data_IF_707427432711
#
_entry.id   IF_707427432711
#
_cell.length_a   1.000
_cell.length_b   1.000
_cell.length_c   1.000
_cell.angle_alpha   90.00
_cell.angle_beta   90.00
_cell.angle_gamma   90.00
#
_symmetry.space_group_name_H-M   'P 1'
#
loop_
_entity.id
_entity.type
_entity.pdbx_description
1 polymer ?
#
# COMPACT_ATOMS: atom_id res chain seq x y z
N UNK A 1 -19.09 -33.64 -9.49
CA UNK A 1 -19.64 -33.11 -8.11
C UNK A 1 -18.48 -33.34 -6.82
N UNK A 2 -17.38 -32.80 -6.99
CA UNK A 2 -15.94 -32.48 -6.17
C UNK A 2 -15.85 -31.02 -6.17
N UNK A 3 -15.98 -30.24 -4.99
CA UNK A 3 -15.80 -28.87 -5.24
C UNK A 3 -15.94 -28.28 -3.78
N UNK A 4 -15.16 -28.61 -2.67
CA UNK A 4 -15.54 -28.66 -1.13
C UNK A 4 -14.73 -28.73 -0.33
N UNK A 5 -13.21 -30.07 -0.55
CA UNK A 5 -12.71 -30.44 0.65
C UNK A 5 -11.22 -29.21 -0.08
N UNK A 6 -11.16 -28.80 -1.20
CA UNK A 6 -9.68 -27.61 -1.11
C UNK A 6 -9.92 -26.44 0.03
N UNK A 7 -11.25 -25.62 -0.47
CA UNK A 7 -11.67 -24.70 0.31
C UNK A 7 -11.74 -24.94 1.66
N UNK A 8 -12.11 -26.12 2.36
CA UNK A 8 -12.08 -26.35 3.95
C UNK A 8 -10.65 -26.73 4.41
N UNK A 9 -9.89 -27.73 3.26
CA UNK A 9 -8.41 -27.43 4.02
C UNK A 9 -7.61 -26.38 3.73
N UNK A 10 -7.63 -25.09 2.91
CA UNK A 10 -7.33 -24.01 3.35
C UNK A 10 -7.34 -23.55 4.31
N UNK A 11 -8.81 -23.17 4.61
CA UNK A 11 -9.09 -22.26 6.17
C UNK A 11 -8.45 -23.35 6.93
N UNK A 12 -8.40 -24.40 7.69
CA UNK A 12 -7.91 -25.11 8.09
C UNK A 12 -6.69 -24.61 8.74
N UNK A 13 -5.69 -24.83 7.67
CA UNK A 13 -4.30 -24.06 7.11
C UNK A 13 -4.22 -22.69 7.93
N UNK A 14 -4.97 -21.92 7.44
CA UNK A 14 -4.95 -20.31 7.91
C UNK A 14 -4.86 -20.46 9.44
N UNK A 15 -6.17 -20.88 9.82
CA UNK A 15 -5.98 -21.27 11.55
C UNK A 15 -4.93 -21.22 12.09
N UNK A 16 -4.31 -23.14 11.79
CA UNK A 16 -3.17 -23.15 12.26
C UNK A 16 -1.95 -22.96 11.94
N UNK A 17 -1.77 -21.31 10.87
CA UNK A 17 -0.93 -20.32 10.90
C UNK A 17 -1.28 -19.69 12.11
N UNK A 18 -2.38 -19.11 11.89
CA UNK A 18 -3.23 -17.88 13.18
C UNK A 18 -2.64 -18.39 15.10
N UNK A 19 -2.69 -19.89 14.87
CA UNK A 19 -2.50 -20.46 16.08
C UNK A 19 -0.59 -20.91 16.29
N UNK A 20 -0.43 -20.97 15.23
CA UNK A 20 1.42 -20.75 15.53
C UNK A 20 1.39 -19.70 16.11
N UNK A 21 1.35 -18.75 15.00
CA UNK A 21 1.81 -16.88 15.66
C UNK A 21 1.30 -16.40 16.93
N UNK A 22 0.01 -17.30 17.45
CA UNK A 22 -0.55 -16.57 18.94
C UNK A 22 0.32 -17.70 19.63
N UNK A 23 0.63 -18.70 19.50
CA UNK A 23 1.23 -19.61 21.01
C UNK A 23 2.36 -19.66 20.72
N UNK A 24 3.20 -19.40 19.42
CA UNK A 24 4.61 -19.29 19.57
C UNK A 24 5.04 -17.55 20.04
N UNK A 25 6.27 -17.34 19.99
CA UNK A 25 6.39 -16.41 20.29
C UNK A 25 7.50 -15.31 18.64
N UNK A 26 7.07 -14.48 18.17
CA UNK A 26 6.86 -14.73 17.12
C UNK A 26 8.18 -13.84 16.72
N UNK A 27 9.10 -13.20 17.79
CA UNK A 27 10.58 -13.48 17.97
C UNK A 27 11.28 -14.28 17.65
N UNK A 28 10.72 -15.44 18.56
CA UNK A 28 11.98 -17.43 18.33
C UNK A 28 11.19 -17.26 16.42
N UNK A 29 9.95 -17.26 15.95
CA UNK A 29 9.36 -17.47 14.42
C UNK A 29 10.44 -16.66 13.44
N UNK A 30 10.36 -15.78 14.11
CA UNK A 30 11.05 -14.57 12.85
C UNK A 30 12.91 -14.46 13.03
N UNK A 31 13.18 -15.37 13.70
CA UNK A 31 14.33 -15.04 13.69
C UNK A 31 15.35 -16.57 13.60
N UNK A 32 14.55 -17.88 14.22
CA UNK A 32 14.64 -18.93 13.40
C UNK A 32 14.48 -19.93 12.32
N UNK A 33 13.47 -19.12 11.82
CA UNK A 33 12.35 -20.04 10.91
C UNK A 33 11.88 -18.79 10.00
N UNK A 34 12.70 -17.76 9.77
CA UNK A 34 12.37 -16.80 8.74
C UNK A 34 12.50 -17.00 7.31
N UNK A 35 13.17 -18.42 6.56
CA UNK A 35 13.06 -18.57 5.48
C UNK A 35 11.56 -19.32 5.48
N UNK A 36 11.13 -20.47 5.99
CA UNK A 36 10.36 -21.01 6.10
C UNK A 36 8.82 -20.13 6.41
N UNK A 37 8.92 -19.26 6.94
CA UNK A 37 7.73 -18.16 6.71
C UNK A 37 7.88 -16.95 6.13
N UNK A 38 8.93 -16.79 5.34
CA UNK A 38 8.89 -15.85 3.74
C UNK A 38 8.10 -17.14 2.79
N UNK A 39 8.61 -18.31 2.90
CA UNK A 39 7.45 -18.93 2.00
C UNK A 39 6.17 -19.20 1.91
N UNK A 40 5.50 -19.29 3.66
CA UNK A 40 4.59 -19.29 4.02
C UNK A 40 3.81 -17.61 3.74
N UNK A 41 4.33 -16.31 3.30
CA UNK A 41 4.27 -15.44 3.04
C UNK A 41 4.12 -15.51 1.66
N UNK A 42 4.52 -15.93 0.83
CA UNK A 42 4.59 -16.42 -0.72
C UNK A 42 3.43 -17.04 -1.03
N UNK A 43 2.55 -18.24 0.13
CA UNK A 43 1.82 -18.69 -0.29
C UNK A 43 0.65 -18.19 -0.22
N UNK A 44 0.36 -17.52 0.99
CA UNK A 44 -0.54 -16.77 1.81
C UNK A 44 -0.75 -15.24 0.97
N UNK A 45 0.08 -14.84 0.22
CA UNK A 45 -0.10 -13.52 -0.74
C UNK A 45 -1.03 -14.06 -1.85
N UNK A 46 -0.68 -15.36 -2.35
CA UNK A 46 -1.57 -15.97 -3.31
C UNK A 46 -2.74 -16.15 -3.41
N UNK A 47 -2.86 -16.29 -1.86
CA UNK A 47 -4.74 -16.86 -1.77
C UNK A 47 -5.20 -15.70 -1.19
N UNK A 48 -4.61 -14.40 -0.96
CA UNK A 48 -4.97 -13.09 -0.59
C UNK A 48 -5.51 -12.79 -1.82
N UNK A 49 -4.52 -12.91 -2.97
CA UNK A 49 -4.96 -11.82 -4.61
C UNK A 49 -6.30 -12.81 -4.75
N UNK A 50 -6.31 -14.14 -4.80
CA UNK A 50 -7.72 -15.26 -5.13
C UNK A 50 -8.80 -15.06 -4.75
N UNK A 51 -8.59 -15.38 -3.53
CA UNK A 51 -10.17 -15.19 -2.28
C UNK A 51 -10.91 -13.71 -2.49
N UNK A 52 -11.93 -14.07 -2.59
CA UNK A 52 -12.94 -13.29 -2.59
C UNK A 52 -14.05 -13.06 -1.48
N UNK A 53 -13.84 -14.08 -0.62
CA UNK A 53 -15.11 -14.35 0.64
C UNK A 53 -14.06 -14.05 1.92
N UNK A 54 -14.41 -14.50 2.81
CA UNK A 54 -14.03 -14.00 4.63
C UNK A 54 -12.75 -14.45 5.12
N UNK A 55 -12.33 -15.46 3.68
CA UNK A 55 -11.06 -16.01 4.08
C UNK A 55 -9.37 -15.08 3.45
N UNK A 56 -10.33 -13.99 2.47
CA UNK A 56 -9.13 -13.03 1.89
C UNK A 56 -8.85 -12.14 3.66
N UNK A 57 -10.16 -11.70 4.31
CA UNK A 57 -9.21 -10.97 5.54
C UNK A 57 -8.18 -11.78 6.37
N UNK A 58 -8.84 -12.66 6.45
CA UNK A 58 -8.06 -13.71 7.48
C UNK A 58 -6.32 -13.84 6.74
N UNK A 59 -6.58 -13.96 5.73
CA UNK A 59 -5.15 -13.61 5.10
C UNK A 59 -4.84 -12.17 5.20
N UNK A 60 -5.17 -11.20 4.78
CA UNK A 60 -5.11 -9.76 4.99
C UNK A 60 -4.26 -9.52 6.98
N UNK A 61 -5.13 -10.02 7.45
CA UNK A 61 -4.79 -10.05 8.86
C UNK A 61 -3.42 -10.72 9.57
N UNK A 62 -3.39 -11.90 8.65
CA UNK A 62 -2.28 -12.86 8.72
C UNK A 62 -0.72 -12.31 8.10
N UNK A 63 -0.68 -11.86 6.80
CA UNK A 63 0.30 -10.78 6.31
C UNK A 63 0.53 -9.09 6.78
N UNK A 64 -0.35 -9.11 7.61
CA UNK A 64 -0.22 -8.10 8.12
C UNK A 64 1.08 -8.15 9.46
N UNK A 65 0.14 -9.20 10.38
CA UNK A 65 0.46 -9.28 11.51
C UNK A 65 2.18 -9.58 10.95
N UNK A 66 2.66 -11.04 10.40
CA UNK A 66 3.89 -11.53 10.29
C UNK A 66 4.97 -10.56 9.67
N UNK A 67 4.40 -9.43 8.93
CA UNK A 67 4.70 -8.04 8.27
C UNK A 67 4.90 -7.14 8.93
N UNK A 68 4.85 -6.89 9.60
CA UNK A 68 4.37 -5.38 10.30
C UNK A 68 5.21 -5.57 11.81
N UNK A 69 5.35 -6.66 12.53
CA UNK A 69 5.98 -7.32 13.59
C UNK A 69 7.11 -6.01 13.58
N UNK A 70 7.11 -5.94 15.18
CA UNK A 70 8.69 -5.10 15.48
C UNK A 70 9.83 -6.52 15.31
N UNK A 71 9.78 -7.64 14.95
CA UNK A 71 10.79 -9.32 14.76
C UNK A 71 10.67 -9.25 12.76
N UNK A 72 9.73 -8.04 12.69
CA UNK A 72 9.87 -9.11 11.18
C UNK A 72 10.82 -8.68 10.63
N UNK A 73 12.09 -8.11 10.60
CA UNK A 73 13.64 -7.99 10.35
C UNK A 73 14.20 -8.79 9.07
N UNK A 74 14.55 -10.60 10.09
CA UNK A 74 15.08 -11.57 9.14
C UNK A 74 14.02 -12.05 8.34
N UNK A 75 12.51 -11.45 8.17
CA UNK A 75 11.84 -12.27 7.50
C UNK A 75 12.01 -11.05 6.29
N UNK A 76 11.94 -9.69 6.23
CA UNK A 76 12.09 -8.61 5.25
C UNK A 76 13.95 -9.16 4.55
N UNK A 77 14.63 -9.23 5.21
CA UNK A 77 15.90 -9.65 4.28
C UNK A 77 15.45 -10.50 3.61
N UNK A 78 14.87 -12.08 4.01
CA UNK A 78 15.12 -13.00 3.54
C UNK A 78 13.86 -12.69 2.28
N UNK A 79 12.54 -12.52 2.61
CA UNK A 79 11.75 -12.09 1.44
C UNK A 79 12.06 -10.84 0.08
N UNK A 80 13.07 -10.30 0.42
CA UNK A 80 14.22 -8.99 -0.63
C UNK A 80 15.29 -9.93 -1.45
N UNK A 81 15.93 -10.93 -0.80
CA UNK A 81 16.67 -12.10 -1.65
C UNK A 81 15.70 -12.90 -2.54
N UNK A 82 14.97 -13.18 -2.12
CA UNK A 82 13.95 -14.24 -2.63
C UNK A 82 13.70 -14.07 -4.68
N UNK A 83 14.25 -14.65 -5.21
CA UNK A 83 14.15 -14.97 -6.66
C UNK A 83 12.77 -14.68 -7.55
N UNK A 84 12.14 -15.26 -6.34
CA UNK A 84 10.50 -14.74 -7.16
C UNK A 84 9.45 -13.83 -6.17
N UNK A 85 9.72 -12.46 -7.11
CA UNK A 85 8.89 -10.86 -6.98
C UNK A 85 7.62 -11.52 -6.82
N UNK A 86 6.85 -12.32 -7.09
CA UNK A 86 5.56 -12.41 -7.57
C UNK A 86 4.58 -12.55 -6.50
N UNK A 87 5.10 -12.93 -5.23
CA UNK A 87 4.34 -12.86 -3.74
C UNK A 87 4.22 -11.25 -3.75
N UNK A 88 4.94 -10.39 -4.52
CA UNK A 88 4.47 -8.76 -4.31
C UNK A 88 3.66 -8.50 -4.91
N UNK A 89 3.95 -8.84 -6.19
CA UNK A 89 2.52 -8.57 -7.31
C UNK A 89 1.03 -9.02 -6.55
N UNK A 90 1.22 -10.12 -5.81
CA UNK A 90 -0.28 -10.89 -5.30
C UNK A 90 -0.31 -9.55 -4.26
N UNK A 91 -0.07 -9.83 -3.52
CA UNK A 91 0.20 -8.81 -2.25
C UNK A 91 -0.74 -7.48 -2.84
N UNK A 92 -0.25 -6.67 -4.08
CA UNK A 92 -0.54 -5.40 -4.73
C UNK A 92 -2.00 -5.84 -5.25
N UNK A 93 -2.46 -7.13 -6.01
CA UNK A 93 -3.70 -7.18 -6.41
C UNK A 93 -4.76 -7.63 -5.10
N UNK A 94 -3.98 -8.15 -4.12
CA UNK A 94 -5.53 -8.11 -3.22
C UNK A 94 -5.76 -6.54 -2.71
N UNK A 95 -4.42 -6.07 -2.14
CA UNK A 95 -4.41 -4.96 -1.48
C UNK A 95 -5.98 -4.21 -2.32
N UNK A 96 -4.79 -3.72 -3.68
CA UNK A 96 -6.12 -3.15 -4.54
C UNK A 96 -7.46 -3.79 -4.84
N UNK A 97 -7.97 -4.86 -4.39
CA UNK A 97 -9.12 -5.26 -4.09
C UNK A 97 -9.85 -4.98 -2.93
N UNK A 98 -8.93 -5.14 -2.00
CA UNK A 98 -9.69 -4.35 -0.54
C UNK A 98 -10.02 -2.92 -0.88
N UNK A 99 -8.98 -2.21 -1.25
CA UNK A 99 -9.35 -0.58 -1.22
C UNK A 99 -10.44 -0.31 -2.41
N UNK A 100 -10.56 -0.93 -3.53
CA UNK A 100 -11.15 -0.42 -4.59
C UNK A 100 -12.76 -1.00 -3.96
N UNK A 101 -12.84 -1.43 -3.39
CA UNK A 101 -14.25 -2.15 -2.98
C UNK A 101 -14.99 -1.68 -1.46
N UNK A 102 -15.82 -1.93 -1.38
CA UNK A 102 -17.23 -1.52 -0.01
C UNK A 102 -16.26 -2.43 0.66
N UNK A 103 -15.67 -2.09 1.62
CA UNK A 103 -14.92 -2.94 2.45
C UNK A 103 -15.00 -2.04 3.90
N UNK A 104 -15.36 -2.76 5.46
CA UNK A 104 -15.49 -2.14 6.42
C UNK A 104 -13.91 -1.18 6.80
N UNK A 105 -14.21 -0.07 7.73
CA UNK A 105 -13.27 0.98 7.41
C UNK A 105 -11.62 0.29 7.91
N UNK A 106 -11.92 -0.72 8.98
CA UNK A 106 -10.83 -1.65 9.63
C UNK A 106 -10.06 -2.15 8.85
N UNK A 107 -10.70 -2.59 7.66
CA UNK A 107 -9.74 -3.76 6.85
C UNK A 107 -8.99 -2.65 5.80
N UNK A 108 -9.68 -1.63 5.75
CA UNK A 108 -9.18 -0.77 4.82
C UNK A 108 -7.85 -0.65 5.07
N UNK A 109 -7.66 -0.08 6.73
CA UNK A 109 -6.83 0.63 7.72
C UNK A 109 -5.50 -0.49 7.26
N UNK A 110 -5.68 -1.74 7.45
CA UNK A 110 -5.20 -3.35 7.69
C UNK A 110 -4.42 -3.06 6.08
N UNK A 111 -5.25 -2.66 5.48
CA UNK A 111 -4.57 -2.90 4.02
C UNK A 111 -3.47 -1.95 3.73
N UNK A 112 -3.78 -0.79 3.93
CA UNK A 112 -2.72 0.04 4.38
C UNK A 112 -1.37 0.00 5.31
N UNK A 113 -1.55 -0.84 6.29
CA UNK A 113 -0.78 -1.04 6.97
C UNK A 113 0.53 -2.30 6.32
N UNK A 114 -0.48 -2.97 5.90
CA UNK A 114 0.17 -3.54 5.32
C UNK A 114 1.53 -3.48 3.37
N UNK A 115 0.44 -2.43 3.30
CA UNK A 115 1.06 -1.90 1.47
C UNK A 115 2.53 -1.18 2.22
N UNK A 116 2.18 -0.46 3.59
CA UNK A 116 3.23 0.42 4.44
C UNK A 116 4.93 -0.70 4.41
N UNK A 117 4.40 -2.31 5.14
CA UNK A 117 5.35 -2.41 5.37
C UNK A 117 5.80 -3.61 3.99
N UNK A 118 5.40 -3.79 3.32
CA UNK A 118 5.78 -4.47 1.43
C UNK A 118 6.62 -2.76 1.09
N UNK A 119 6.47 -1.96 1.16
CA UNK A 119 6.89 -0.34 0.60
C UNK A 119 8.24 -0.53 1.23
N UNK A 120 8.29 -0.87 2.51
CA UNK A 120 9.44 -1.24 3.52
C UNK A 120 10.59 -2.02 3.41
N UNK A 121 10.00 -3.21 2.54
CA UNK A 121 10.69 -3.78 1.73
C UNK A 121 11.48 -4.19 0.60
N UNK A 122 10.14 -3.50 -0.53
CA UNK A 122 10.81 -3.44 -1.78
C UNK A 122 11.16 -2.02 -1.98
N UNK A 123 11.08 -0.67 -2.06
CA UNK A 123 10.75 0.63 -2.14
C UNK A 123 9.41 0.78 -2.49
N UNK A 124 9.69 2.58 -2.52
CA UNK A 124 8.54 3.35 -3.13
C UNK A 124 7.73 2.58 -4.77
N UNK A 125 8.73 2.31 -5.24
CA UNK A 125 8.54 2.02 -6.70
C UNK A 125 7.17 0.40 -6.83
N UNK A 126 7.35 0.18 -6.10
CA UNK A 126 6.17 -1.34 -6.13
C UNK A 126 5.49 -0.60 -5.95
N UNK A 127 4.80 0.21 -6.22
CA UNK A 127 3.59 1.05 -6.06
C UNK A 127 3.14 0.85 -7.50
N UNK A 128 4.06 0.74 -8.95
CA UNK A 128 3.53 1.04 -10.06
C UNK A 128 3.80 -0.06 -10.68
N UNK A 129 3.73 -0.90 -10.25
CA UNK A 129 4.06 -2.28 -11.09
C UNK A 129 2.37 -2.56 -11.63
N UNK A 130 2.73 -3.79 -13.01
CA UNK A 130 2.00 -4.33 -12.93
C UNK A 130 1.29 -5.35 -12.39
N UNK A 131 -0.20 -5.22 -12.95
CA UNK A 131 -1.32 -6.61 -11.63
C UNK A 131 -1.13 -7.57 -12.62
N UNK A 132 -0.80 -7.78 -13.61
CA UNK A 132 -0.73 -9.24 -14.86
C UNK A 132 -0.52 -10.66 -14.04
N UNK A 133 -1.63 -11.03 -13.25
CA UNK A 133 -1.86 -12.69 -13.20
C UNK A 133 -1.22 -13.09 -14.60
N UNK A 134 -0.53 -14.61 -14.51
CA UNK A 134 -0.26 -15.57 -15.28
C UNK A 134 -2.06 -15.75 -16.01
N UNK A 135 -3.10 -15.59 -15.70
CA UNK A 135 -4.47 -15.53 -15.96
C UNK A 135 -5.25 -14.84 -16.10
N UNK A 136 -5.09 -13.32 -16.06
CA UNK A 136 -5.97 -12.52 -16.29
C UNK A 136 -5.72 -11.73 -17.63
N UNK A 137 -6.91 -11.31 -18.63
CA UNK A 137 -7.14 -11.15 -19.76
C UNK A 137 -7.25 -9.49 -19.98
N UNK A 138 -7.38 -8.96 -19.15
CA UNK A 138 -7.85 -7.51 -18.95
C UNK A 138 -6.47 -6.64 -17.78
N UNK A 139 -5.55 -5.96 -18.57
CA UNK A 139 -4.09 -5.26 -17.94
C UNK A 139 -4.88 -3.71 -17.07
N UNK A 140 -4.67 -4.15 -15.77
CA UNK A 140 -5.22 -2.99 -14.59
C UNK A 140 -3.74 -1.95 -15.14
N UNK A 141 -4.51 -0.70 -14.89
CA UNK A 141 -3.38 0.08 -14.77
C UNK A 141 -2.29 0.05 -13.88
N UNK A 142 -1.32 -0.10 -14.70
CA UNK A 142 -0.03 0.23 -13.48
C UNK A 142 0.24 0.73 -11.80
N UNK A 143 -0.48 2.54 -12.21
CA UNK A 143 -0.64 3.43 -11.25
C UNK A 143 -1.85 3.12 -9.90
N UNK A 144 -2.70 2.26 -10.78
CA UNK A 144 -4.24 1.78 -9.87
C UNK A 144 -3.71 1.44 -8.37
N UNK A 145 -2.25 1.16 -8.11
CA UNK A 145 -1.92 0.39 -6.48
C UNK A 145 -1.91 1.79 -6.16
N UNK A 146 -0.80 2.69 -6.38
CA UNK A 146 -0.68 3.53 -5.83
C UNK A 146 -1.81 5.26 -5.76
N UNK A 147 -2.57 5.06 -6.82
CA UNK A 147 -3.78 6.00 -6.51
C UNK A 147 -4.74 5.67 -5.08
N UNK A 148 -5.11 4.28 -5.22
CA UNK A 148 -5.72 3.52 -4.18
C UNK A 148 -4.97 3.88 -2.83
N UNK A 149 -4.63 3.56 -2.77
CA UNK A 149 -2.69 3.67 -1.95
C UNK A 149 -3.15 5.44 -1.09
N UNK A 150 -2.29 6.50 -1.80
CA UNK A 150 -2.46 7.77 -1.83
C UNK A 150 -4.40 8.11 -1.66
N UNK A 151 -5.36 7.90 -2.01
CA UNK A 151 -6.65 8.35 -1.57
C UNK A 151 -7.11 7.48 -0.45
N UNK A 152 -7.33 6.68 -0.55
CA UNK A 152 -7.49 5.34 1.03
C UNK A 152 -6.63 6.15 2.28
N UNK A 153 -5.44 6.76 2.45
CA UNK A 153 -4.69 7.15 3.53
C UNK A 153 -4.64 8.50 3.77
N UNK A 154 -5.33 9.09 2.46
CA UNK A 154 -5.81 10.83 2.89
C UNK A 154 -6.87 10.66 3.91
N UNK A 155 -7.80 9.75 3.36
CA UNK A 155 -9.28 9.36 4.27
C UNK A 155 -8.97 9.13 5.27
N UNK A 156 -8.21 7.94 5.74
CA UNK A 156 -7.42 7.55 6.85
C UNK A 156 -6.93 8.80 8.02
N UNK A 157 -6.31 9.31 7.72
CA UNK A 157 -5.61 10.76 8.18
C UNK A 157 -6.27 10.94 8.54
N UNK A 158 -7.63 12.01 7.88
CA UNK A 158 -8.60 12.43 8.27
C UNK A 158 -9.49 11.79 9.70
N UNK A 159 -9.78 10.73 9.23
CA UNK A 159 -10.52 10.22 10.52
C UNK A 159 -10.08 9.63 11.80
N UNK A 160 -8.58 9.15 11.64
CA UNK A 160 -7.62 9.44 12.65
C UNK A 160 -7.21 10.09 13.28
N UNK A 161 -7.24 11.70 12.81
CA UNK A 161 -7.21 13.01 13.61
C UNK A 161 -8.69 13.56 14.21
N UNK A 162 -9.48 12.86 13.85
CA UNK A 162 -10.94 13.30 14.52
C UNK A 162 -11.05 12.66 15.45
N UNK A 163 -10.65 10.99 15.60
CA UNK A 163 -11.39 10.15 16.73
C UNK A 163 -9.95 10.64 17.79
N UNK A 164 -8.56 10.91 17.37
CA UNK A 164 -7.30 11.77 18.11
C UNK A 164 -7.87 12.87 19.22
N UNK A 165 -8.91 13.63 18.28
CA UNK A 165 -9.30 14.49 18.84
C UNK A 165 -9.90 14.82 20.10
N UNK A 166 -10.98 13.66 19.69
CA UNK A 166 -11.99 13.64 20.33
C UNK A 166 -11.92 12.64 21.78
N UNK A 167 -11.11 11.79 21.84
CA UNK A 167 -10.38 10.76 22.70
C UNK A 167 -9.56 11.78 23.48
N UNK A 168 -8.98 12.86 22.65
CA UNK A 168 -8.44 13.55 23.93
C UNK A 168 -9.17 14.54 24.99
N UNK A 169 -10.35 14.78 23.70
CA UNK A 169 -11.32 15.68 24.67
C UNK A 169 -11.79 14.92 25.99
N UNK A 170 -12.11 13.72 26.20
CA UNK A 170 -12.86 12.36 27.11
C UNK A 170 -11.67 12.20 27.60
N UNK A 171 -10.61 11.79 27.14
CA UNK A 171 -9.30 11.84 28.54
C UNK A 171 -9.52 12.96 29.74
N UNK A 172 -9.90 13.76 29.47
CA UNK A 172 -10.14 14.92 30.48
C UNK A 172 -10.85 14.26 31.65
N UNK A 173 -11.94 13.32 31.64
CA UNK A 173 -12.51 12.39 32.26
C UNK A 173 -12.12 10.89 32.85
N UNK A 174 -11.64 10.13 32.54
CA UNK A 174 -11.33 9.07 32.68
C UNK A 174 -9.64 8.48 32.00
N UNK A 175 -9.10 7.42 32.84
CA UNK A 175 -7.40 7.54 32.88
C UNK A 175 -6.71 6.78 32.57
N UNK A 176 -6.80 5.50 32.54
CA UNK A 176 -6.01 4.08 31.62
C UNK A 176 -6.35 3.68 30.19
N UNK A 177 -7.08 3.18 30.18
CA UNK A 177 -7.87 2.28 29.00
C UNK A 177 -7.87 3.14 27.58
N UNK A 178 -8.03 4.36 27.89
CA UNK A 178 -7.77 5.22 26.76
C UNK A 178 -6.62 5.69 26.28
N UNK A 179 -5.03 5.14 27.24
CA UNK A 179 -3.60 5.83 26.69
C UNK A 179 -3.03 4.29 25.38
N UNK A 180 -3.29 3.34 25.52
CA UNK A 180 -3.04 1.73 24.54
C UNK A 180 -3.86 2.47 23.39
N UNK A 181 -5.32 2.80 23.38
CA UNK A 181 -6.16 3.12 22.26
C UNK A 181 -4.98 4.33 21.35
N UNK A 182 -4.86 5.39 22.39
CA UNK A 182 -4.30 6.39 21.49
C UNK A 182 -3.23 6.18 20.90
N UNK A 183 -2.57 5.42 21.68
CA UNK A 183 -1.16 4.92 21.40
C UNK A 183 -1.58 3.89 19.66
N UNK A 184 -2.26 3.33 19.52
CA UNK A 184 -2.62 2.35 18.72
C UNK A 184 -2.92 3.58 17.28
N UNK A 185 -3.66 4.40 17.77
CA UNK A 185 -4.42 5.13 16.86
C UNK A 185 -3.12 6.17 16.03
N UNK A 186 -2.35 7.12 17.00
CA UNK A 186 -1.00 7.30 16.61
C UNK A 186 0.01 6.58 15.96
N UNK A 187 0.07 5.53 16.05
CA UNK A 187 0.82 4.62 15.56
C UNK A 187 0.25 4.31 13.84
N UNK A 188 -1.12 4.04 14.11
CA UNK A 188 -2.00 4.05 12.46
C UNK A 188 -1.93 5.07 11.83
N UNK A 189 -2.11 6.65 12.42
CA UNK A 189 -1.71 7.81 11.45
C UNK A 189 -0.45 8.03 11.48
N UNK A 190 0.61 7.57 11.86
CA UNK A 190 1.93 7.51 11.39
C UNK A 190 2.22 6.76 10.36
N UNK A 191 1.87 5.87 10.27
CA UNK A 191 1.62 5.05 9.11
C UNK A 191 1.19 5.44 7.75
N UNK A 192 -0.08 5.95 7.97
CA UNK A 192 -1.34 6.43 7.08
C UNK A 192 -0.72 8.03 6.21
N UNK A 193 0.10 8.81 7.17
CA UNK A 193 0.90 9.97 6.66
C UNK A 193 2.19 9.41 5.91
N UNK A 194 3.18 8.12 6.77
CA UNK A 194 4.18 8.29 6.07
C UNK A 194 3.74 7.11 4.80
N UNK A 195 2.68 6.84 4.02
CA UNK A 195 2.32 6.38 2.84
C UNK A 195 2.14 7.48 2.01
N UNK A 196 1.41 8.48 2.79
CA UNK A 196 1.14 10.02 1.69
C UNK A 196 2.41 10.17 1.54
N UNK A 197 3.62 10.41 2.58
CA UNK A 197 4.79 11.37 2.36
C UNK A 197 5.58 10.38 0.70
N UNK A 198 5.30 9.01 1.27
CA UNK A 198 6.49 8.16 0.25
C UNK A 198 5.57 7.89 -1.27
N UNK A 199 4.50 8.56 -1.16
CA UNK A 199 3.58 8.56 -2.54
C UNK A 199 4.13 9.61 -3.33
N UNK A 200 3.99 11.08 -2.14
CA UNK A 200 4.43 12.26 -2.63
C UNK A 200 5.59 12.03 -3.43
N UNK A 201 6.60 11.28 -2.82
CA UNK A 201 7.61 11.37 -2.84
C UNK A 201 8.26 10.53 -4.32
N UNK A 202 7.49 9.48 -4.46
CA UNK A 202 7.57 8.82 -5.80
C UNK A 202 7.00 9.67 -6.90
N UNK A 203 5.39 10.40 -7.07
CA UNK A 203 5.32 10.55 -8.05
C UNK A 203 6.05 11.69 -8.41
N UNK A 204 6.61 12.78 -7.52
CA UNK A 204 7.95 13.69 -7.80
C UNK A 204 8.83 13.19 -8.65
N UNK A 205 9.35 12.05 -8.28
CA UNK A 205 10.72 11.18 -8.56
C UNK A 205 10.31 10.97 -10.01
N UNK A 206 8.91 10.71 -10.15
CA UNK A 206 8.62 10.27 -11.64
C UNK A 206 8.37 11.64 -12.28
N UNK A 207 8.07 12.08 -12.01
CA UNK A 207 7.57 13.56 -12.54
C UNK A 207 8.79 14.11 -13.23
N UNK A 208 10.42 13.66 -12.46
CA UNK A 208 11.60 14.72 -12.51
C UNK A 208 11.84 13.56 -13.67
N UNK A 209 11.96 12.44 -13.61
CA UNK A 209 12.32 11.20 -14.64
C UNK A 209 12.18 11.47 -15.93
N UNK A 210 10.61 11.71 -16.48
CA UNK A 210 9.78 12.03 -17.57
C UNK A 210 9.98 13.60 -18.31
N UNK A 211 10.11 14.56 -17.17
CA UNK A 211 10.56 15.70 -17.58
C UNK A 211 12.03 15.82 -17.63
N UNK A 212 12.88 14.83 -17.30
CA UNK A 212 14.67 15.17 -17.64
C UNK A 212 14.94 14.40 -19.17
N UNK A 213 13.55 12.87 -19.72
CA UNK A 213 13.62 12.70 -21.16
C UNK A 213 12.98 13.34 -21.62
N UNK A 214 12.09 14.16 -21.50
CA UNK A 214 11.69 15.00 -22.62
C UNK A 214 12.80 16.34 -23.14
N UNK A 215 13.68 16.94 -21.82
CA UNK A 215 14.34 18.09 -21.97
C UNK A 215 15.47 17.30 -23.05
N UNK A 216 16.03 16.20 -22.33
CA UNK A 216 17.09 15.23 -23.32
C UNK A 216 16.61 15.49 -24.84
N UNK A 217 15.21 15.01 -25.12
CA UNK A 217 15.09 14.79 -26.56
C UNK A 217 15.06 16.30 -27.35
N UNK A 218 14.64 17.15 -26.50
CA UNK A 218 14.62 18.51 -27.24
C UNK A 218 15.79 18.89 -27.16
N UNK A 219 16.77 18.56 -26.24
CA UNK A 219 17.93 19.07 -26.79
C UNK A 219 18.98 18.35 -28.04
N UNK A 220 18.61 16.76 -27.94
CA UNK A 220 19.28 15.76 -29.11
C UNK A 220 18.13 16.54 -30.29
N UNK A 221 16.96 16.89 -30.20
CA UNK A 221 16.22 17.87 -31.15
C UNK A 221 16.85 19.06 -32.11
N UNK A 222 17.41 20.09 -31.14
CA UNK A 222 18.27 20.72 -31.14
C UNK A 222 19.97 20.50 -32.10
N UNK A 223 20.10 19.69 -31.62
CA UNK A 223 21.43 19.35 -31.67
C UNK A 223 22.24 19.01 -33.16
N UNK A 224 20.57 18.02 -33.50
CA UNK A 224 20.72 17.45 -35.01
C UNK A 224 19.92 18.53 -35.72
N UNK A 225 19.60 20.01 -34.84
CA UNK A 225 18.49 20.95 -36.32
C UNK A 225 16.83 20.15 -36.75
N UNK A 226 16.84 19.46 -36.00
CA UNK A 226 16.03 18.74 -36.15
C UNK A 226 14.18 20.69 -35.87
N UNK A 227 13.61 20.64 -36.77
CA UNK A 227 12.89 21.63 -36.54
C UNK A 227 11.47 21.64 -36.95
N UNK A 228 10.47 20.23 -36.42
CA UNK A 228 9.35 19.30 -36.67
C UNK A 228 8.66 20.28 -35.29
N UNK A 229 8.25 21.29 -35.75
CA UNK A 229 7.12 21.81 -34.20
C UNK A 229 6.15 21.02 -34.02
N UNK A 230 5.80 20.03 -34.49
CA UNK A 230 4.95 18.80 -34.21
C UNK A 230 5.86 18.14 -32.90
N UNK A 231 6.93 18.12 -32.84
CA UNK A 231 7.55 17.10 -31.67
C UNK A 231 7.26 17.98 -30.81
N UNK A 232 7.82 19.35 -30.40
CA UNK A 232 7.70 19.92 -29.57
C UNK A 232 6.20 20.29 -29.25
N UNK A 233 5.51 20.00 -29.95
CA UNK A 233 3.83 20.34 -29.46
C UNK A 233 3.66 19.19 -29.25
N UNK A 234 3.79 18.16 -29.25
CA UNK A 234 3.49 16.62 -28.53
C UNK A 234 4.16 16.67 -26.97
N UNK A 235 5.17 17.38 -26.73
CA UNK A 235 6.46 17.39 -25.55
C UNK A 235 5.65 18.30 -24.98
N UNK A 236 5.46 19.45 -24.55
CA UNK A 236 4.37 20.62 -24.08
C UNK A 236 3.38 19.90 -23.93
N UNK A 237 2.44 18.83 -24.79
CA UNK A 237 0.97 18.41 -24.72
C UNK A 237 1.55 17.73 -23.46
N UNK A 238 2.77 16.74 -23.28
CA UNK A 238 3.17 15.66 -22.48
C UNK A 238 2.84 16.17 -21.33
N UNK A 239 3.94 17.18 -20.94
CA UNK A 239 4.19 17.91 -19.62
C UNK A 239 3.18 18.01 -19.44
N UNK A 240 2.32 19.24 -19.99
CA UNK A 240 1.10 19.82 -19.64
C UNK A 240 -0.21 18.55 -19.16
N UNK A 241 -0.10 17.25 -19.29
CA UNK A 241 -0.47 16.49 -18.86
C UNK A 241 -0.21 16.11 -17.43
N UNK A 242 0.97 16.12 -17.35
CA UNK A 242 1.26 15.57 -16.39
C UNK A 242 1.30 16.62 -15.01
N UNK A 243 1.46 17.92 -15.46
CA UNK A 243 1.52 19.42 -14.55
C UNK A 243 0.29 19.25 -14.35
N UNK A 244 -0.87 18.80 -14.67
CA UNK A 244 -2.22 18.63 -14.67
C UNK A 244 -2.45 17.61 -13.75
N UNK A 245 -2.04 16.43 -13.42
CA UNK A 245 -2.01 15.55 -12.62
C UNK A 245 -1.36 15.77 -11.47
N UNK A 246 -0.13 16.51 -11.22
CA UNK A 246 0.44 17.24 -10.39
C UNK A 246 -0.21 18.34 -9.39
N UNK A 247 -1.12 18.91 -9.89
CA UNK A 247 -1.81 20.27 -9.94
C UNK A 247 -2.93 20.04 -8.99
N UNK A 248 -3.89 18.97 -9.86
CA UNK A 248 -5.09 18.50 -8.90
C UNK A 248 -5.54 18.02 -7.83
N UNK A 249 -3.73 17.66 -6.85
CA UNK A 249 -3.91 17.54 -5.75
C UNK A 249 -3.44 18.66 -4.42
N UNK A 250 -2.94 19.83 -5.66
CA UNK A 250 -2.77 20.79 -4.84
C UNK A 250 -3.94 21.85 -4.47
N UNK A 251 -4.58 21.85 -5.01
CA UNK A 251 -5.53 23.11 -5.18
C UNK A 251 -6.91 22.12 -4.45
N UNK A 252 -6.95 20.47 -4.19
CA UNK A 252 -8.21 19.88 -3.89
C UNK A 252 -7.60 20.17 -2.24
N UNK A 253 -6.65 19.80 -2.09
CA UNK A 253 -6.25 19.68 -0.46
C UNK A 253 -5.94 21.21 0.67
N UNK A 254 -6.08 21.89 0.13
CA UNK A 254 -6.21 23.36 0.61
C UNK A 254 -7.88 23.69 0.71
N UNK A 255 -8.45 23.64 -0.23
CA UNK A 255 -9.68 24.00 -0.08
C UNK A 255 -11.20 23.55 0.83
N UNK A 256 -10.43 22.56 1.36
CA UNK A 256 -11.74 21.72 1.86
C UNK A 256 -11.13 21.48 3.61
N UNK A 257 -10.21 22.23 3.79
CA UNK A 257 -9.42 22.36 5.02
C UNK A 257 -9.80 23.67 5.97
N UNK A 258 -10.10 24.74 5.85
CA UNK A 258 -9.66 26.02 5.76
C UNK A 258 -10.72 27.12 5.59
N UNK A 259 -11.77 26.59 5.77
CA UNK A 259 -13.13 27.08 5.76
C UNK A 259 -14.40 27.18 7.23
N UNK A 260 -13.83 26.72 7.78
CA UNK A 260 -14.13 26.44 9.30
C UNK A 260 -13.50 27.59 10.40
N UNK A 261 -13.56 28.66 10.87
CA UNK A 261 -13.31 29.06 12.13
C UNK A 261 -12.68 30.37 11.28
N UNK A 262 -13.33 31.51 11.03
CA UNK A 262 -13.32 32.84 11.24
C UNK A 262 -14.87 33.60 11.93
N UNK A 263 -14.50 33.15 13.80
CA UNK A 263 -15.82 33.99 14.38
C UNK A 263 -14.93 33.95 15.79
#
# INVERSE_FOLDING_TARGET
MQFSAGSHSQALAMKLVQLMLSTVSLDIINNEYSSELSMMVAVIAREFAVLHDALKFEALHLLSAILSSKYSAPVHDTLRIMSNDIWSTYVRVGIVAILQNRVAPAEKLQALILAESVISILGERWLLGQMNLPDAKDSVPADRCLLLVLESSRVEVAVLLNELAYLKYETSNNSSSNAEIISLKQRNLAIAFSLVEKTIKLISNVVEDEVGVVLEYLQDAKDHGQKKGDDLLASVRLIGRYAFMVSLPRTSMFLYGFTLNQD
#
